data_IF_346508877369
#
_entry.id   IF_346508877369
#
_cell.length_a   1.000
_cell.length_b   1.000
_cell.length_c   1.000
_cell.angle_alpha   90.00
_cell.angle_beta   90.00
_cell.angle_gamma   90.00
#
_symmetry.space_group_name_H-M   'P 1'
#
loop_
_entity.id
_entity.type
_entity.pdbx_description
1 polymer ?
#
# COMPACT_ATOMS: atom_id res chain seq x y z
N UNK A 1 -9.41 -30.64 42.75
CA UNK A 1 -8.52 -30.05 42.58
C UNK A 1 -8.74 -28.44 42.29
N UNK A 2 -7.38 -27.87 43.42
CA UNK A 2 -7.87 -26.80 43.93
C UNK A 2 -7.47 -25.87 42.61
N UNK A 3 -8.50 -25.13 41.78
CA UNK A 3 -8.62 -23.81 41.16
C UNK A 3 -8.15 -22.35 41.67
N UNK A 4 -7.19 -21.94 41.05
CA UNK A 4 -7.01 -20.25 41.74
C UNK A 4 -8.10 -19.34 40.66
N UNK A 5 -8.73 -18.55 40.96
CA UNK A 5 -9.51 -17.47 40.37
C UNK A 5 -9.03 -16.31 40.64
N UNK A 6 -8.97 -14.84 39.49
CA UNK A 6 -8.73 -14.11 39.83
C UNK A 6 -9.08 -13.17 38.65
N UNK A 7 -9.43 -11.81 37.96
CA UNK A 7 -9.68 -11.07 37.52
C UNK A 7 -8.68 -9.52 37.25
N UNK A 8 -8.70 -10.03 35.42
CA UNK A 8 -7.50 -8.18 35.23
C UNK A 8 -8.28 -7.30 34.44
N UNK A 9 -7.92 -6.15 35.49
CA UNK A 9 -8.77 -4.92 34.83
C UNK A 9 -7.71 -3.92 34.12
N UNK A 10 -7.86 -2.83 33.40
CA UNK A 10 -8.15 -1.56 33.07
C UNK A 10 -7.29 -0.89 34.25
N UNK A 11 -5.82 -0.15 34.56
CA UNK A 11 -6.05 0.36 35.74
C UNK A 11 -6.43 2.01 35.46
N UNK A 12 -6.66 2.23 34.63
CA UNK A 12 -7.52 3.71 34.45
C UNK A 12 -8.60 3.89 34.46
N UNK A 13 -9.26 2.61 33.16
CA UNK A 13 -10.79 2.76 33.06
C UNK A 13 -11.61 2.09 34.09
N UNK A 14 -10.63 1.17 35.06
CA UNK A 14 -11.28 -0.12 35.98
C UNK A 14 -12.44 -0.87 35.30
N UNK A 15 -12.17 -1.27 34.10
CA UNK A 15 -12.84 -2.31 33.38
C UNK A 15 -12.46 -3.59 33.37
N UNK A 16 -13.01 -4.45 33.47
CA UNK A 16 -12.28 -5.85 32.79
C UNK A 16 -12.17 -6.12 31.44
N UNK A 17 -11.02 -7.01 31.19
CA UNK A 17 -9.97 -7.24 30.25
C UNK A 17 -10.58 -8.78 29.81
N UNK A 18 -10.99 -8.87 28.67
CA UNK A 18 -11.25 -10.30 28.15
C UNK A 18 -9.81 -10.33 27.48
N UNK A 19 -9.28 -11.64 26.92
CA UNK A 19 -8.44 -12.03 26.32
C UNK A 19 -7.26 -11.46 26.47
N UNK A 20 -6.74 -11.33 27.68
CA UNK A 20 -5.11 -11.42 28.32
C UNK A 20 -4.77 -12.71 28.53
N UNK A 21 -3.64 -12.76 27.72
CA UNK A 21 -3.06 -13.86 27.16
C UNK A 21 -1.98 -14.29 28.97
N UNK A 22 -2.66 -15.46 29.68
CA UNK A 22 -1.43 -15.97 30.71
C UNK A 22 -0.74 -16.52 30.68
N UNK A 23 0.77 -16.84 30.84
CA UNK A 23 2.00 -17.71 30.47
C UNK A 23 2.61 -17.80 31.57
N UNK A 24 3.58 -19.06 31.77
CA UNK A 24 4.86 -18.84 32.43
C UNK A 24 5.94 -18.36 31.82
N UNK A 25 7.07 -17.56 32.33
CA UNK A 25 8.02 -17.33 31.61
C UNK A 25 8.72 -18.02 31.51
N UNK A 26 9.30 -19.23 32.41
CA UNK A 26 10.53 -20.05 32.02
C UNK A 26 10.81 -21.05 30.32
N UNK A 27 9.10 -20.85 30.32
CA UNK A 27 9.27 -21.56 28.85
C UNK A 27 8.18 -21.71 27.84
N UNK A 28 7.65 -20.18 28.77
CA UNK A 28 6.21 -19.20 27.77
C UNK A 28 5.09 -20.42 27.33
N UNK A 29 4.86 -21.47 28.35
CA UNK A 29 3.71 -22.16 28.46
C UNK A 29 2.46 -21.44 29.12
N UNK A 30 1.68 -21.39 27.90
CA UNK A 30 0.07 -20.80 28.33
C UNK A 30 -0.65 -21.89 29.11
N UNK A 31 -1.12 -20.75 30.48
CA UNK A 31 -1.80 -21.51 31.45
C UNK A 31 -2.98 -21.01 31.40
N UNK A 32 -3.74 -19.96 30.79
CA UNK A 32 -4.65 -19.90 29.87
C UNK A 32 -4.97 -18.69 29.69
N UNK A 33 -6.28 -17.72 29.66
CA UNK A 33 -6.59 -16.30 29.49
C UNK A 33 -7.77 -16.33 30.22
N UNK A 34 -8.11 -14.48 30.06
CA UNK A 34 -9.34 -13.95 30.90
C UNK A 34 -10.55 -14.43 29.40
N UNK A 35 -11.60 -14.58 30.14
CA UNK A 35 -12.84 -14.87 29.88
C UNK A 35 -13.87 -13.57 29.23
N UNK A 36 -14.99 -13.50 29.14
CA UNK A 36 -15.49 -11.90 28.73
C UNK A 36 -15.80 -10.92 29.73
N UNK A 37 -15.69 -11.52 30.66
CA UNK A 37 -15.96 -10.98 32.04
C UNK A 37 -14.54 -10.51 32.69
N UNK A 38 -13.67 -10.81 32.13
CA UNK A 38 -11.95 -10.35 32.41
C UNK A 38 -11.74 -11.22 33.47
N UNK A 39 -12.30 -13.01 33.81
CA UNK A 39 -12.17 -13.14 34.82
C UNK A 39 -11.17 -14.57 34.23
N UNK A 40 -9.59 -15.24 35.02
CA UNK A 40 -9.22 -16.37 34.50
C UNK A 40 -9.14 -17.41 35.90
N UNK A 41 -8.76 -18.36 35.17
CA UNK A 41 -8.70 -19.66 36.05
C UNK A 41 -7.51 -20.62 36.05
N UNK A 42 -6.66 -21.30 36.38
CA UNK A 42 -5.33 -21.66 36.65
C UNK A 42 -5.07 -22.97 37.08
N UNK A 43 -5.17 -23.92 37.41
CA UNK A 43 -4.69 -25.27 38.23
C UNK A 43 -3.30 -25.01 38.60
N UNK A 44 -3.51 -24.79 40.20
CA UNK A 44 -2.35 -24.81 41.22
C UNK A 44 -1.08 -25.60 40.68
N UNK A 45 -1.65 -26.94 40.40
CA UNK A 45 -0.66 -28.17 40.06
C UNK A 45 0.18 -28.05 39.13
N UNK A 46 0.47 -27.00 38.42
CA UNK A 46 1.36 -26.62 36.99
C UNK A 46 2.52 -25.38 37.69
N UNK A 47 2.12 -24.79 38.60
CA UNK A 47 3.05 -23.23 39.29
C UNK A 47 3.60 -23.41 40.32
N UNK A 48 4.41 -23.39 40.50
CA UNK A 48 5.78 -23.24 41.44
C UNK A 48 5.21 -21.48 42.29
N UNK A 49 5.52 -21.33 43.65
CA UNK A 49 5.20 -20.23 43.83
C UNK A 49 6.53 -19.08 43.99
N UNK A 50 7.44 -19.94 43.34
CA UNK A 50 8.39 -18.55 42.96
C UNK A 50 8.55 -18.43 41.25
N UNK A 51 7.74 -19.32 40.53
CA UNK A 51 7.06 -18.96 38.94
C UNK A 51 7.18 -17.62 38.46
N UNK A 52 7.72 -17.00 37.66
CA UNK A 52 7.17 -15.90 37.66
C UNK A 52 5.64 -15.98 36.17
N UNK A 53 4.60 -15.47 36.47
CA UNK A 53 3.30 -15.28 35.36
C UNK A 53 3.48 -14.29 34.82
N UNK A 54 2.75 -13.83 33.58
CA UNK A 54 3.41 -12.87 32.49
C UNK A 54 1.94 -13.24 32.40
N UNK A 55 1.21 -11.39 32.27
CA UNK A 55 -0.47 -11.43 31.62
C UNK A 55 0.05 -10.19 30.67
N UNK A 56 -0.47 -10.67 29.21
CA UNK A 56 0.04 -9.91 27.99
C UNK A 56 -1.25 -9.37 27.76
N UNK A 57 -1.69 -8.61 26.75
CA UNK A 57 -2.70 -7.84 26.32
C UNK A 57 -2.81 -7.19 25.20
N UNK A 58 -3.11 -6.99 23.95
CA UNK A 58 -2.74 -6.02 23.01
C UNK A 58 -3.24 -4.66 23.31
N UNK A 59 -2.07 -3.81 23.30
CA UNK A 59 -2.32 -2.31 23.81
C UNK A 59 -2.01 -1.99 25.08
N UNK A 60 -1.53 -3.14 25.83
CA UNK A 60 -1.10 -2.75 27.34
C UNK A 60 0.39 -3.09 27.43
N UNK A 61 0.96 -2.34 28.77
CA UNK A 61 1.89 -3.25 29.13
C UNK A 61 1.74 -4.48 29.78
N UNK A 62 2.70 -5.59 29.89
CA UNK A 62 2.87 -6.94 30.25
C UNK A 62 2.86 -6.69 31.61
N UNK A 63 2.44 -7.49 32.54
CA UNK A 63 2.62 -7.52 34.06
C UNK A 63 3.37 -8.89 34.05
N UNK A 64 4.63 -8.91 34.78
CA UNK A 64 5.16 -9.99 35.40
C UNK A 64 4.92 -9.99 36.57
N UNK A 65 4.69 -11.69 37.43
CA UNK A 65 4.68 -11.41 38.69
C UNK A 65 4.74 -12.36 39.46
N UNK A 66 5.15 -13.25 40.66
CA UNK A 66 5.31 -14.59 40.69
C UNK A 66 3.84 -14.34 41.65
N UNK A 67 3.65 -15.88 41.72
CA UNK A 67 2.74 -16.99 42.28
C UNK A 67 2.44 -15.88 43.66
N UNK A 68 2.90 -15.46 44.22
CA UNK A 68 3.13 -15.31 45.74
C UNK A 68 2.85 -14.17 45.99
N UNK A 69 2.72 -13.19 44.99
CA UNK A 69 2.57 -11.75 44.72
C UNK A 69 1.26 -11.61 44.48
N UNK A 70 0.82 -12.14 43.18
CA UNK A 70 -0.62 -12.42 43.16
C UNK A 70 -1.66 -13.04 43.89
N UNK A 71 -0.81 -13.73 44.97
CA UNK A 71 -1.80 -14.23 45.95
C UNK A 71 -1.85 -12.73 47.19
N UNK A 72 -0.82 -12.42 47.29
CA UNK A 72 -1.06 -10.93 47.99
C UNK A 72 -1.91 -9.33 47.39
N UNK A 73 -1.77 -10.11 46.22
CA UNK A 73 -2.88 -8.66 45.39
C UNK A 73 -4.53 -9.05 45.17
N UNK A 74 -4.69 -10.26 46.48
CA UNK A 74 -6.12 -11.15 46.29
C UNK A 74 -6.19 -11.40 44.89
N UNK A 75 -5.67 -11.59 43.69
CA UNK A 75 -5.42 -12.10 42.29
C UNK A 75 -6.37 -11.29 41.73
N UNK A 76 -6.59 -9.94 41.82
CA UNK A 76 -6.68 -8.89 41.59
C UNK A 76 -5.20 -8.71 40.21
N UNK A 77 -5.43 -8.16 39.45
CA UNK A 77 -4.54 -8.04 38.28
C UNK A 77 -5.01 -6.97 37.58
N UNK A 78 -4.03 -5.61 37.50
CA UNK A 78 -4.12 -4.60 36.85
C UNK A 78 -3.11 -4.44 35.69
N UNK A 79 -3.85 -3.55 35.00
CA UNK A 79 -2.43 -3.37 33.32
C UNK A 79 -3.21 -2.35 32.98
N UNK A 80 -2.26 -1.29 32.36
CA UNK A 80 -1.72 -0.02 32.28
C UNK A 80 -1.66 -0.35 30.78
N UNK A 81 -2.80 0.79 29.67
CA UNK A 81 -2.63 0.98 28.67
C UNK A 81 -1.23 1.56 27.90
N UNK A 82 -0.38 0.68 26.66
CA UNK A 82 0.55 1.40 25.99
C UNK A 82 -0.05 1.44 24.52
N UNK A 83 -0.35 2.36 24.33
CA UNK A 83 -0.65 3.39 23.10
C UNK A 83 0.37 3.15 22.34
N UNK A 84 0.75 2.13 21.38
CA UNK A 84 1.98 2.02 20.62
C UNK A 84 1.67 2.76 18.98
N UNK A 85 2.16 3.91 18.93
CA UNK A 85 2.40 4.92 17.33
C UNK A 85 2.85 3.82 16.25
N UNK A 86 2.03 3.46 15.40
CA UNK A 86 2.52 2.90 14.56
C UNK A 86 2.76 3.36 13.32
N UNK A 87 3.88 3.98 12.92
CA UNK A 87 4.26 4.51 11.86
C UNK A 87 3.70 3.66 10.34
N UNK A 88 2.60 5.24 9.94
CA UNK A 88 2.40 4.27 8.56
C UNK A 88 3.62 4.30 7.16
N UNK A 89 3.61 2.87 6.92
CA UNK A 89 4.37 2.76 5.87
C UNK A 89 4.41 3.19 4.04
N UNK A 90 4.59 4.47 3.95
CA UNK A 90 4.69 5.52 3.34
C UNK A 90 5.16 4.11 1.68
N UNK A 91 4.12 3.48 0.83
CA UNK A 91 5.25 3.17 -0.45
C UNK A 91 4.94 3.89 -1.84
N UNK A 92 6.44 4.77 -2.33
CA UNK A 92 6.21 5.23 -3.02
C UNK A 92 6.93 4.38 -4.72
N UNK A 93 6.41 4.52 -5.43
CA UNK A 93 6.53 4.02 -6.43
C UNK A 93 7.14 4.88 -7.93
N UNK A 94 8.29 4.48 -8.34
CA UNK A 94 7.84 5.65 -9.88
C UNK A 94 7.39 5.48 -10.52
N UNK A 95 6.32 5.95 -11.29
CA UNK A 95 5.35 6.56 -12.50
C UNK A 95 6.69 6.08 -13.55
N UNK A 96 6.68 5.54 -14.66
CA UNK A 96 7.01 6.12 -15.88
C UNK A 96 6.55 7.16 -17.05
N UNK A 97 7.33 8.34 -17.05
CA UNK A 97 6.81 9.31 -17.67
C UNK A 97 5.76 8.83 -19.09
N UNK A 98 4.59 9.35 -18.98
CA UNK A 98 3.42 9.53 -19.91
C UNK A 98 3.87 10.04 -21.12
N UNK A 99 4.83 10.74 -21.53
CA UNK A 99 5.66 11.15 -22.55
C UNK A 99 6.76 10.55 -23.69
N UNK A 100 6.81 10.64 -24.28
CA UNK A 100 7.94 9.91 -25.29
C UNK A 100 8.73 11.33 -25.22
N UNK A 101 10.15 11.16 -24.96
CA UNK A 101 11.07 12.23 -24.88
C UNK A 101 11.43 12.51 -26.73
N UNK A 102 11.12 13.86 -26.82
CA UNK A 102 10.95 14.25 -28.40
C UNK A 102 12.18 15.86 -28.53
N UNK A 103 12.98 16.20 -29.41
CA UNK A 103 13.61 16.71 -29.45
C UNK A 103 12.75 17.81 -31.18
N UNK A 104 12.94 18.69 -30.48
CA UNK A 104 12.26 19.66 -31.73
C UNK A 104 13.71 20.13 -32.71
N UNK A 105 13.16 19.89 -34.03
CA UNK A 105 13.91 20.19 -34.77
C UNK A 105 14.07 21.82 -35.73
N UNK A 106 14.88 22.20 -36.29
CA UNK A 106 14.70 23.39 -37.03
C UNK A 106 13.00 23.42 -37.86
N UNK A 107 12.33 24.40 -38.23
CA UNK A 107 11.25 24.51 -38.67
C UNK A 107 11.50 24.36 -40.01
N UNK A 108 10.92 23.49 -41.25
CA UNK A 108 10.88 23.75 -42.92
C UNK A 108 11.50 25.28 -43.34
N UNK A 109 12.04 24.97 -44.20
CA UNK A 109 12.27 26.20 -45.11
C UNK A 109 10.92 27.26 -45.65
N UNK A 110 10.06 26.42 -45.54
CA UNK A 110 8.79 26.42 -45.99
C UNK A 110 7.69 26.03 -45.47
N UNK A 111 6.20 26.63 -45.64
CA UNK A 111 5.31 25.56 -44.96
C UNK A 111 4.69 24.64 -45.75
N UNK A 112 4.33 23.60 -45.55
CA UNK A 112 4.25 22.05 -46.20
C UNK A 112 2.50 22.21 -46.00
N UNK A 113 1.07 21.88 -46.76
CA UNK A 113 0.28 21.26 -46.34
C UNK A 113 0.12 19.83 -46.94
N UNK A 114 -1.13 19.26 -46.25
CA UNK A 114 -1.16 17.87 -47.24
C UNK A 114 -0.42 17.03 -46.98
N UNK A 115 -0.11 16.73 -45.92
CA UNK A 115 1.07 15.72 -45.03
C UNK A 115 0.50 14.31 -44.66
N UNK A 116 1.26 13.25 -45.37
CA UNK A 116 0.81 11.97 -44.65
C UNK A 116 1.35 11.48 -43.81
N UNK A 117 1.25 10.75 -42.80
CA UNK A 117 1.96 9.85 -41.92
C UNK A 117 1.27 8.55 -41.42
N UNK A 118 2.54 7.56 -41.43
CA UNK A 118 2.20 6.19 -41.57
C UNK A 118 3.06 5.71 -40.36
N UNK A 119 3.10 4.53 -39.63
CA UNK A 119 3.55 3.50 -38.73
C UNK A 119 4.50 2.66 -39.26
N UNK A 120 5.37 2.87 -39.06
CA UNK A 120 5.86 1.28 -39.64
C UNK A 120 7.22 0.66 -38.56
N UNK A 121 7.79 -0.67 -38.71
CA UNK A 121 8.46 -0.76 -37.45
C UNK A 121 9.30 0.03 -36.22
N UNK A 122 7.74 -0.19 -35.63
CA UNK A 122 7.85 0.82 -34.05
C UNK A 122 8.05 2.26 -34.34
N UNK A 123 8.32 3.14 -35.83
CA UNK A 123 8.61 4.26 -35.87
C UNK A 123 7.05 4.93 -36.73
N UNK A 124 7.14 6.22 -36.22
CA UNK A 124 6.15 7.30 -37.09
C UNK A 124 6.91 8.01 -38.13
N UNK A 125 6.40 7.70 -39.39
CA UNK A 125 7.03 8.20 -40.22
C UNK A 125 6.14 9.48 -41.07
N UNK A 126 6.09 11.03 -41.33
CA UNK A 126 5.41 12.01 -41.96
C UNK A 126 6.36 12.15 -43.24
N UNK A 127 5.26 12.02 -43.87
CA UNK A 127 5.88 12.85 -45.50
C UNK A 127 5.01 13.85 -45.43
N UNK A 128 6.32 15.25 -45.55
CA UNK A 128 5.59 16.20 -45.71
C UNK A 128 4.86 16.55 -47.56
N UNK A 129 3.94 17.31 -47.79
CA UNK A 129 2.89 17.22 -48.81
C UNK A 129 3.79 18.45 -49.41
N UNK A 130 2.86 19.12 -49.97
CA UNK A 130 2.57 20.24 -51.02
C UNK A 130 2.91 21.63 -50.08
N UNK A 131 3.17 22.81 -51.42
CA UNK A 131 3.11 24.35 -50.60
C UNK A 131 1.85 24.34 -51.15
N UNK A 132 0.63 23.93 -52.05
CA UNK A 132 -0.28 24.19 -52.35
C UNK A 132 -1.50 24.21 -51.03
N UNK A 133 -1.76 25.37 -50.73
CA UNK A 133 -2.74 25.80 -49.86
C UNK A 133 -4.41 25.57 -50.22
N UNK A 134 -4.84 24.53 -50.74
CA UNK A 134 -6.38 24.27 -50.28
C UNK A 134 -7.22 24.92 -49.59
N UNK A 135 -7.21 26.02 -50.07
CA UNK A 135 -8.72 26.96 -49.32
C UNK A 135 -9.72 25.95 -49.66
N UNK A 136 -10.43 25.51 -48.57
CA UNK A 136 -12.19 24.90 -49.09
C UNK A 136 -13.04 26.58 -49.21
N UNK A 137 -12.90 26.60 -50.84
CA UNK A 137 -14.20 27.09 -51.10
C UNK A 137 -15.09 26.50 -50.62
N UNK A 138 -16.08 26.86 -50.06
CA UNK A 138 -17.42 26.34 -49.22
C UNK A 138 -18.40 26.99 -50.43
N UNK A 139 -18.02 26.25 -51.53
CA UNK A 139 -19.21 26.19 -52.60
C UNK A 139 -20.17 25.22 -52.90
N UNK A 140 -21.53 25.79 -52.77
CA UNK A 140 -22.99 24.48 -52.74
C UNK A 140 -23.21 23.83 -53.95
N UNK A 141 -22.20 23.38 -54.83
CA UNK A 141 -22.17 23.15 -56.15
C UNK A 141 -21.01 22.08 -56.14
N UNK A 142 -21.47 20.71 -55.94
CA UNK A 142 -20.74 19.49 -56.00
C UNK A 142 -20.21 19.16 -57.54
N UNK A 143 -18.51 19.09 -58.08
CA UNK A 143 -17.84 18.01 -58.74
C UNK A 143 -16.80 17.64 -58.63
N UNK A 144 -16.71 16.59 -58.33
CA UNK A 144 -15.95 15.32 -58.41
C UNK A 144 -14.43 16.12 -57.84
N UNK A 145 -13.99 15.00 -56.57
CA UNK A 145 -12.79 14.59 -56.17
C UNK A 145 -12.32 13.67 -57.50
N UNK A 146 -10.99 14.22 -58.11
CA UNK A 146 -10.03 13.20 -58.82
C UNK A 146 -9.32 13.10 -58.16
N UNK A 147 -9.31 11.10 -57.58
CA UNK A 147 -8.31 10.46 -57.00
C UNK A 147 -6.91 10.68 -57.56
N UNK A 148 -5.96 11.86 -57.27
CA UNK A 148 -4.64 11.48 -57.90
C UNK A 148 -4.02 10.45 -57.16
N UNK A 149 -3.67 9.18 -57.85
CA UNK A 149 -2.24 8.48 -57.42
C UNK A 149 -1.26 9.25 -57.65
N UNK A 150 -0.64 9.57 -56.55
CA UNK A 150 0.99 10.00 -56.74
C UNK A 150 1.70 8.67 -56.34
N UNK A 151 2.65 8.46 -57.68
CA UNK A 151 3.89 7.03 -57.89
C UNK A 151 5.15 7.85 -57.31
N UNK A 152 5.38 7.54 -55.85
CA UNK A 152 6.18 8.57 -55.61
C UNK A 152 7.66 7.62 -56.56
N UNK A 153 8.36 8.93 -57.54
CA UNK A 153 9.84 8.75 -58.23
C UNK A 153 10.99 8.74 -57.13
N UNK A 154 10.81 9.80 -56.17
CA UNK A 154 11.56 9.83 -55.70
C UNK A 154 11.73 10.09 -54.05
N UNK A 155 12.33 9.26 -52.76
CA UNK A 155 12.30 9.61 -51.62
C UNK A 155 13.20 9.99 -51.54
N UNK A 156 13.67 11.22 -51.12
CA UNK A 156 14.88 11.96 -50.56
C UNK A 156 15.19 11.79 -48.94
N UNK A 157 15.76 10.66 -48.80
CA UNK A 157 16.39 10.18 -47.44
C UNK A 157 17.11 11.19 -46.66
N UNK A 158 16.52 11.51 -45.68
CA UNK A 158 17.14 12.87 -44.46
C UNK A 158 17.97 11.83 -43.88
N UNK A 159 19.63 11.90 -44.05
CA UNK A 159 20.63 11.69 -43.07
C UNK A 159 21.21 12.57 -42.50
N UNK A 160 21.13 12.54 -41.33
CA UNK A 160 22.10 13.62 -40.28
C UNK A 160 23.33 13.56 -40.95
N UNK A 161 23.84 15.06 -41.00
CA UNK A 161 25.22 15.53 -40.97
C UNK A 161 26.24 15.37 -39.54
#
# INVERSE_FOLDING_TARGET
MPQTKGIVVDGVKGRSLSDVNIYLQKDSVGIGSTDRNGEFMFSRDQITISDTIVFSHVGYFPLKCTLSELQHLGYKVVLHEHPQLLHEIVVSGERPPFFLEWTSLSPLPKPLYSFGGFLHAGKIYVVAGDETLIRMVTDKHRRSTSLLSFTMTACMRWEEL
#
